data_IF_237327139353
#
_entry.id   IF_237327139353
#
_cell.length_a   1.000
_cell.length_b   1.000
_cell.length_c   1.000
_cell.angle_alpha   90.00
_cell.angle_beta   90.00
_cell.angle_gamma   90.00
#
_symmetry.space_group_name_H-M   'P 1'
#
loop_
_entity.id
_entity.type
_entity.pdbx_description
1 polymer ?
#
# COMPACT_ATOMS: atom_id res chain seq x y z
N UNK A 1 -5.80 28.59 -33.24
CA UNK A 1 -6.56 28.34 -32.63
C UNK A 1 -5.47 28.67 -30.85
N UNK A 2 -5.46 29.80 -30.36
CA UNK A 2 -4.55 29.78 -29.09
C UNK A 2 -5.65 29.11 -27.88
N UNK A 3 -6.07 28.03 -27.49
CA UNK A 3 -6.88 28.17 -26.05
C UNK A 3 -6.02 28.82 -25.02
N UNK A 4 -7.05 29.76 -24.27
CA UNK A 4 -6.46 30.31 -23.29
C UNK A 4 -6.23 29.73 -21.54
N UNK A 5 -5.12 30.15 -21.07
CA UNK A 5 -4.88 29.29 -20.37
C UNK A 5 -5.96 29.47 -18.99
N UNK A 6 -6.46 30.20 -18.65
CA UNK A 6 -7.68 30.15 -17.91
C UNK A 6 -8.49 29.49 -17.91
N UNK A 7 -9.18 28.35 -19.07
CA UNK A 7 -10.33 27.11 -19.43
C UNK A 7 -9.60 25.99 -18.89
N UNK A 8 -7.71 25.77 -18.72
CA UNK A 8 -7.37 24.59 -18.33
C UNK A 8 -7.53 24.56 -16.95
N UNK A 9 -7.57 25.49 -15.82
CA UNK A 9 -7.45 25.78 -14.73
C UNK A 9 -8.84 25.33 -13.98
N UNK A 10 -10.27 25.76 -15.01
CA UNK A 10 -11.38 25.06 -14.49
C UNK A 10 -11.61 23.74 -14.36
N UNK A 11 -10.96 23.09 -15.46
CA UNK A 11 -11.38 21.60 -15.63
C UNK A 11 -10.25 20.64 -14.99
N UNK A 12 -9.30 21.98 -14.20
CA UNK A 12 -7.61 21.10 -13.38
C UNK A 12 -8.64 20.45 -12.60
N UNK A 13 -9.23 21.22 -11.48
CA UNK A 13 -10.13 20.79 -10.09
C UNK A 13 -11.42 19.81 -10.24
N UNK A 14 -12.05 20.03 -11.54
CA UNK A 14 -13.54 18.76 -11.91
C UNK A 14 -12.83 17.58 -12.37
N UNK A 15 -12.29 17.49 -12.83
CA UNK A 15 -11.77 15.81 -13.80
C UNK A 15 -10.92 15.07 -12.98
N UNK A 16 -9.90 16.06 -12.30
CA UNK A 16 -8.78 15.72 -11.40
C UNK A 16 -9.46 14.89 -10.05
N UNK A 17 -10.71 15.37 -9.45
CA UNK A 17 -11.25 16.08 -8.31
C UNK A 17 -12.27 13.87 -8.16
N UNK A 18 -13.08 14.13 -9.75
CA UNK A 18 -13.73 13.04 -10.11
C UNK A 18 -12.95 12.03 -10.11
N UNK A 19 -12.28 11.77 -10.85
CA UNK A 19 -10.72 10.74 -10.93
C UNK A 19 -9.87 10.26 -9.37
N UNK A 20 -10.22 10.81 -8.54
CA UNK A 20 -9.57 10.85 -7.22
C UNK A 20 -10.89 10.26 -6.67
N UNK A 21 -11.82 10.88 -6.78
CA UNK A 21 -13.01 9.79 -5.90
C UNK A 21 -13.20 8.64 -6.34
N UNK A 22 -13.13 8.06 -7.89
CA UNK A 22 -13.34 6.75 -8.39
C UNK A 22 -12.29 5.91 -8.17
N UNK A 23 -10.89 6.61 -7.77
CA UNK A 23 -9.58 5.72 -7.39
C UNK A 23 -9.50 5.45 -5.80
N UNK A 24 -10.56 6.44 -5.17
CA UNK A 24 -10.53 5.97 -3.60
C UNK A 24 -11.70 5.22 -3.85
N UNK A 25 -12.34 5.14 -4.40
CA UNK A 25 -13.36 3.91 -4.74
C UNK A 25 -13.09 2.15 -5.02
N UNK A 26 -12.13 2.62 -6.30
CA UNK A 26 -11.54 0.97 -6.32
C UNK A 26 -10.23 0.42 -5.56
N UNK A 27 -9.41 1.70 -5.10
CA UNK A 27 -8.65 0.91 -3.62
C UNK A 27 -9.87 0.63 -2.62
N UNK A 28 -10.70 1.26 -2.35
CA UNK A 28 -11.41 0.56 -1.05
C UNK A 28 -12.25 -0.46 -1.33
N UNK A 29 -12.57 -1.05 -2.50
CA UNK A 29 -13.25 -2.27 -2.84
C UNK A 29 -11.84 -3.46 -3.03
N UNK A 30 -10.90 -2.82 -3.38
CA UNK A 30 -9.83 -3.58 -3.17
C UNK A 30 -9.57 -4.16 -1.80
N UNK A 31 -9.34 -3.41 -1.32
CA UNK A 31 -8.81 -3.17 0.19
C UNK A 31 -9.98 -4.08 0.98
N UNK A 32 -11.27 -3.76 0.78
CA UNK A 32 -12.64 -5.02 1.52
C UNK A 32 -12.51 -6.18 1.23
N UNK A 33 -12.10 -6.22 -0.15
CA UNK A 33 -11.75 -7.77 -0.88
C UNK A 33 -10.55 -8.57 0.14
N UNK A 34 -9.34 -8.00 0.11
CA UNK A 34 -7.87 -8.33 0.88
C UNK A 34 -8.18 -8.78 2.53
N UNK A 35 -9.51 -7.71 3.18
CA UNK A 35 -9.47 -7.81 4.54
C UNK A 35 -10.44 -9.12 4.61
N UNK A 36 -11.55 -9.10 3.96
CA UNK A 36 -12.40 -10.02 3.86
C UNK A 36 -11.25 -12.12 3.81
N UNK A 37 -10.25 -11.73 2.56
CA UNK A 37 -9.53 -12.98 1.86
C UNK A 37 -8.70 -13.39 3.38
N UNK A 38 -8.09 -12.24 4.03
CA UNK A 38 -7.29 -12.03 4.84
C UNK A 38 -7.95 -12.74 7.07
N UNK A 39 -8.88 -12.50 7.06
CA UNK A 39 -9.82 -12.59 8.19
C UNK A 39 -9.50 -13.66 8.83
N UNK A 40 -9.08 -15.24 7.81
CA UNK A 40 -9.13 -16.43 8.92
C UNK A 40 -7.41 -16.27 8.77
N UNK A 41 -6.69 -15.60 8.28
CA UNK A 41 -5.05 -16.13 8.76
C UNK A 41 -4.45 -15.19 9.40
N UNK A 42 -3.16 -14.98 10.16
CA UNK A 42 -2.75 -14.42 11.27
C UNK A 42 -1.44 -13.88 11.42
N UNK A 43 -0.39 -13.16 11.94
CA UNK A 43 0.98 -12.69 11.77
C UNK A 43 1.35 -12.38 10.56
N UNK A 44 3.05 -12.85 10.16
CA UNK A 44 3.43 -12.90 8.63
C UNK A 44 2.37 -13.52 7.66
N UNK A 45 1.77 -14.32 7.88
CA UNK A 45 0.68 -15.25 6.95
C UNK A 45 0.13 -14.39 6.33
N UNK A 46 -0.77 -14.07 7.23
CA UNK A 46 -1.83 -12.53 6.65
C UNK A 46 -1.46 -11.56 5.93
N UNK A 47 -0.06 -10.92 6.70
CA UNK A 47 0.41 -9.80 5.69
C UNK A 47 0.60 -10.27 4.56
N UNK A 48 1.32 -11.58 4.20
CA UNK A 48 2.06 -12.03 3.19
C UNK A 48 0.60 -12.11 1.97
N UNK A 49 -0.02 -12.67 2.25
CA UNK A 49 -1.46 -12.77 1.59
C UNK A 49 -1.90 -11.67 1.30
N UNK A 50 -2.13 -11.15 1.75
CA UNK A 50 -2.44 -9.26 1.67
C UNK A 50 -2.21 -8.71 1.03
N UNK A 51 -0.95 -8.70 0.52
CA UNK A 51 -0.06 -8.24 0.07
C UNK A 51 -0.13 -8.46 -1.60
N UNK A 52 -0.20 -9.69 -1.44
CA UNK A 52 -0.45 -10.62 -2.86
C UNK A 52 -1.86 -10.42 -3.11
N UNK A 53 -2.88 -10.17 -2.39
CA UNK A 53 -4.56 -9.90 -2.92
C UNK A 53 -4.17 -8.42 -3.25
N UNK A 54 -3.86 -7.79 -2.85
CA UNK A 54 -3.83 -6.10 -3.09
C UNK A 54 -3.32 -5.90 -4.38
N UNK A 55 -1.51 -6.65 -4.94
CA UNK A 55 -1.77 -6.67 -5.92
C UNK A 55 -2.26 -7.62 -7.14
N UNK A 56 -2.66 -8.33 -7.13
CA UNK A 56 -3.49 -9.31 -7.96
C UNK A 56 -4.91 -8.27 -7.99
N UNK A 57 -5.63 -7.72 -7.04
CA UNK A 57 -6.57 -6.85 -7.58
C UNK A 57 -5.95 -5.80 -8.31
N UNK A 58 -5.04 -4.95 -7.83
CA UNK A 58 -4.86 -4.13 -8.69
C UNK A 58 -4.96 -3.79 -9.77
N UNK A 59 -4.02 -4.91 -10.61
CA UNK A 59 -3.65 -5.78 -11.60
C UNK A 59 -4.63 -5.89 -12.61
N UNK A 60 -5.44 -6.90 -11.92
CA UNK A 60 -7.34 -7.11 -12.09
C UNK A 60 -8.05 -6.29 -12.79
N UNK A 61 -7.97 -5.01 -11.86
CA UNK A 61 -8.83 -3.75 -12.23
C UNK A 61 -8.31 -2.79 -13.27
N UNK A 62 -9.56 -2.56 -14.44
CA UNK A 62 -9.01 -2.35 -15.72
C UNK A 62 -8.68 -0.84 -15.44
N UNK A 63 -9.22 -0.14 -14.11
CA UNK A 63 -8.64 1.23 -13.65
C UNK A 63 -7.34 1.16 -12.76
N UNK A 64 -6.80 0.10 -11.98
CA UNK A 64 -5.86 0.00 -11.35
C UNK A 64 -4.57 0.23 -12.54
N UNK A 65 -4.83 -0.51 -13.61
CA UNK A 65 -3.63 -0.01 -14.91
C UNK A 65 -3.47 1.32 -15.30
N UNK A 66 -4.80 1.85 -15.60
CA UNK A 66 -4.45 3.13 -15.39
C UNK A 66 -4.19 4.06 -14.88
N UNK A 67 -4.40 3.52 -13.58
CA UNK A 67 -3.89 4.51 -12.59
C UNK A 67 -2.40 4.55 -12.34
N UNK A 68 -2.15 3.48 -12.53
CA UNK A 68 -0.26 3.09 -12.62
C UNK A 68 0.09 3.73 -13.86
N UNK A 69 0.23 3.99 -15.09
CA UNK A 69 0.20 4.98 -16.04
C UNK A 69 0.13 6.88 -15.76
N UNK A 70 -0.80 6.70 -14.78
CA UNK A 70 -0.85 8.10 -14.38
C UNK A 70 -0.66 8.85 -12.99
N UNK A 71 0.27 7.70 -12.30
CA UNK A 71 1.11 8.02 -11.87
C UNK A 71 1.93 9.56 -11.27
N UNK A 72 2.07 10.16 -10.63
CA UNK A 72 2.55 11.43 -10.95
C UNK A 72 4.38 11.22 -10.72
N UNK A 73 4.86 11.11 -12.26
CA UNK A 73 6.51 10.65 -12.67
C UNK A 73 7.14 12.10 -11.73
N UNK A 74 6.55 13.45 -10.95
CA UNK A 74 7.39 14.55 -10.52
C UNK A 74 7.08 14.22 -8.97
N UNK A 75 8.31 14.27 -8.51
CA UNK A 75 8.61 14.49 -6.74
C UNK A 75 8.02 14.65 -6.43
N UNK A 76 7.26 15.92 -6.18
CA UNK A 76 6.27 16.44 -5.96
C UNK A 76 4.97 16.24 -6.02
N UNK A 77 4.77 15.20 -6.67
CA UNK A 77 3.05 14.96 -7.15
C UNK A 77 2.91 12.79 -6.54
N UNK A 78 4.50 12.46 -6.31
CA UNK A 78 4.52 11.40 -5.75
C UNK A 78 4.51 11.81 -4.10
N UNK A 79 5.20 12.82 -3.40
CA UNK A 79 4.98 13.38 -2.41
C UNK A 79 3.44 13.54 -1.99
N UNK A 80 2.54 14.54 -3.01
CA UNK A 80 1.41 14.38 -2.75
C UNK A 80 0.23 13.52 -2.45
N UNK A 81 0.82 12.28 -3.65
CA UNK A 81 -0.33 11.33 -3.40
C UNK A 81 0.01 10.59 -2.39
N UNK A 82 1.46 10.26 -1.39
CA UNK A 82 1.88 9.91 -0.26
C UNK A 82 1.28 10.26 0.87
N UNK A 83 0.96 11.71 0.72
CA UNK A 83 0.17 12.80 1.79
C UNK A 83 -1.05 12.53 1.62
N UNK A 84 -2.11 12.07 0.85
CA UNK A 84 -3.17 11.98 0.37
C UNK A 84 -4.10 11.05 1.40
N UNK A 85 -5.68 11.65 1.73
CA UNK A 85 -6.17 10.69 2.55
C UNK A 85 -6.57 9.53 2.68
N UNK A 86 -6.35 8.94 0.82
CA UNK A 86 -6.33 7.83 0.05
C UNK A 86 -5.44 6.77 0.91
N UNK A 87 -4.13 7.31 0.69
CA UNK A 87 -3.05 6.74 1.45
C UNK A 87 -2.59 6.32 3.14
N UNK A 88 -3.77 7.63 3.44
CA UNK A 88 -3.63 7.27 5.24
C UNK A 88 -4.92 6.39 5.64
N UNK A 89 -6.11 6.28 4.90
CA UNK A 89 -7.03 5.22 4.59
C UNK A 89 -6.13 3.84 4.70
N UNK A 90 -5.39 3.65 3.37
CA UNK A 90 -4.82 2.12 2.96
C UNK A 90 -3.78 1.76 4.46
N UNK A 91 -3.00 3.26 4.91
CA UNK A 91 -2.73 2.86 5.61
C UNK A 91 -3.01 2.13 7.06
N UNK A 92 -3.95 3.19 7.63
CA UNK A 92 -5.24 2.18 8.59
C UNK A 92 -5.51 0.86 8.11
N UNK A 93 -5.68 0.35 7.21
CA UNK A 93 -6.63 -0.59 6.79
C UNK A 93 -5.19 -1.67 7.21
N UNK A 94 -4.31 -1.20 6.47
CA UNK A 94 -2.96 -2.22 6.78
C UNK A 94 -2.12 -2.45 8.46
N UNK A 95 -2.63 -0.91 8.77
CA UNK A 95 -1.87 -1.17 10.60
C UNK A 95 -2.81 -2.23 11.09
N UNK A 96 -4.27 -2.45 10.91
CA UNK A 96 -5.30 -3.32 11.10
C UNK A 96 -4.75 -5.10 10.88
N UNK A 97 -3.90 -5.02 9.73
CA UNK A 97 -3.74 -6.14 9.22
C UNK A 97 -2.23 -6.50 9.82
N UNK A 98 -1.99 -5.45 10.37
CA UNK A 98 -0.49 -5.87 11.21
C UNK A 98 -1.09 -5.45 12.81
N UNK A 99 -1.85 -6.13 13.04
CA UNK A 99 -1.87 -6.27 14.93
C UNK A 99 -2.12 -4.77 15.17
N UNK A 100 -2.45 -3.57 14.90
CA UNK A 100 -2.34 -2.38 15.08
C UNK A 100 -1.15 -1.24 15.42
N UNK A 101 -0.10 -1.76 14.71
CA UNK A 101 1.07 -1.05 13.95
C UNK A 101 0.98 -0.29 12.80
N UNK A 102 0.89 0.85 13.30
CA UNK A 102 0.62 2.23 12.70
C UNK A 102 1.92 2.80 11.74
N UNK A 103 2.77 2.20 11.98
CA UNK A 103 4.05 2.25 11.82
C UNK A 103 4.17 1.36 10.36
N UNK A 104 4.63 0.13 10.81
CA UNK A 104 4.95 -0.71 9.92
C UNK A 104 3.11 -1.14 9.11
N UNK A 105 2.38 -0.42 9.23
CA UNK A 105 1.25 -0.33 8.41
C UNK A 105 1.68 0.79 7.09
N UNK A 106 2.26 1.88 7.50
CA UNK A 106 2.42 2.93 6.56
C UNK A 106 3.73 2.45 5.90
N UNK A 107 4.63 1.57 6.71
CA UNK A 107 5.69 1.42 5.69
C UNK A 107 5.34 0.56 4.92
N UNK A 108 4.21 -0.29 5.00
CA UNK A 108 3.70 -1.80 3.84
C UNK A 108 3.21 -1.07 2.75
N UNK A 109 2.23 0.27 3.28
CA UNK A 109 1.44 1.10 1.80
C UNK A 109 2.59 1.04 1.03
N UNK A 110 3.94 1.97 1.25
CA UNK A 110 4.85 2.35 0.77
C UNK A 110 5.65 1.28 -0.23
N UNK A 111 5.57 -0.24 0.37
CA UNK A 111 6.07 -1.12 -0.30
C UNK A 111 4.94 -1.60 -1.17
N UNK A 112 3.80 -1.70 -1.26
CA UNK A 112 2.62 -2.04 -2.45
C UNK A 112 2.66 -1.46 -3.58
N UNK A 113 2.45 -0.13 -3.08
CA UNK A 113 3.42 1.14 -3.71
C UNK A 113 4.11 0.95 -5.15
N UNK A 114 5.19 0.61 -4.34
CA UNK A 114 6.80 0.39 -5.26
C UNK A 114 6.48 -1.17 -6.46
N UNK A 115 5.76 -1.91 -5.50
CA UNK A 115 5.23 -2.60 -6.30
C UNK A 115 4.27 -2.84 -7.98
N UNK A 116 3.54 -1.87 -7.38
CA UNK A 116 2.65 -1.73 -8.17
C UNK A 116 3.30 -1.01 -9.06
N UNK A 117 4.15 -0.35 -9.13
CA UNK A 117 4.80 1.27 -9.71
C UNK A 117 5.75 0.52 -10.51
N UNK A 118 6.90 -0.56 -9.68
CA UNK A 118 7.93 -1.03 -10.55
C UNK A 118 7.85 -2.64 -10.49
N UNK A 119 6.45 -3.47 -10.86
CA UNK A 119 6.23 -4.96 -11.27
C UNK A 119 8.03 -5.49 -11.00
N UNK A 120 7.65 -6.41 -10.40
CA UNK A 120 8.65 -7.41 -11.26
C UNK A 120 8.36 -8.43 -12.21
N UNK A 121 9.64 -9.39 -12.64
CA UNK A 121 9.53 -9.43 -14.38
C UNK A 121 8.33 -10.40 -14.59
N UNK A 122 7.88 -11.15 -13.18
CA UNK A 122 6.71 -12.01 -13.43
C UNK A 122 5.83 -12.09 -11.88
N UNK A 123 4.68 -13.07 -11.67
CA UNK A 123 4.44 -13.06 -10.10
C UNK A 123 4.94 -13.85 -9.53
N UNK A 124 5.69 -15.10 -10.42
CA UNK A 124 6.23 -15.66 -9.38
C UNK A 124 7.42 -15.46 -8.24
N UNK A 125 7.91 -14.35 -9.37
CA UNK A 125 9.05 -13.72 -8.14
C UNK A 125 8.58 -12.42 -7.31
N UNK A 126 7.88 -11.95 -7.86
CA UNK A 126 6.90 -11.13 -6.64
C UNK A 126 6.86 -12.08 -5.76
N UNK A 127 5.86 -12.85 -5.93
CA UNK A 127 5.29 -13.92 -4.60
C UNK A 127 6.45 -14.46 -3.82
N UNK A 128 7.74 -14.78 -4.28
CA UNK A 128 9.02 -15.34 -3.93
C UNK A 128 9.93 -13.76 -3.01
N UNK A 129 9.05 -12.26 -3.43
CA UNK A 129 10.09 -11.30 -2.91
C UNK A 129 8.98 -11.02 -1.68
N UNK A 130 7.96 -11.03 -1.89
CA UNK A 130 6.86 -10.76 -0.73
C UNK A 130 7.16 -11.96 0.55
N UNK A 131 7.48 -13.12 0.44
CA UNK A 131 7.81 -13.59 0.74
C UNK A 131 8.83 -13.79 1.51
N UNK A 132 9.77 -13.82 1.06
CA UNK A 132 11.58 -13.38 1.30
C UNK A 132 11.87 -12.30 2.13
N UNK A 133 11.00 -11.09 1.84
CA UNK A 133 11.36 -10.14 2.61
C UNK A 133 10.48 -9.06 3.16
N UNK A 134 8.80 -9.66 3.14
CA UNK A 134 8.40 -9.13 4.34
C UNK A 134 7.39 -9.92 5.00
N UNK A 135 7.47 -11.24 4.73
CA UNK A 135 6.83 -12.69 5.68
C UNK A 135 8.26 -12.43 7.03
N UNK A 136 8.66 -12.21 6.98
CA UNK A 136 10.14 -12.32 8.43
C UNK A 136 9.70 -10.96 9.27
N UNK A 137 9.69 -9.78 8.44
CA UNK A 137 8.77 -8.68 9.66
C UNK A 137 8.01 -8.97 10.01
N UNK A 138 6.89 -10.21 9.91
CA UNK A 138 6.13 -9.78 10.25
C UNK A 138 5.93 -11.37 11.47
N UNK A 139 6.68 -12.09 11.40
CA UNK A 139 6.97 -13.22 11.64
C UNK A 139 7.56 -13.60 13.13
N UNK A 140 7.96 -12.11 13.52
CA UNK A 140 8.28 -12.32 15.13
C UNK A 140 7.24 -11.53 15.81
N UNK A 141 6.63 -12.23 16.40
CA UNK A 141 6.06 -12.24 17.88
C UNK A 141 7.58 -12.24 18.52
N UNK A 142 8.05 -11.28 19.54
CA UNK A 142 8.71 -10.98 20.38
C UNK A 142 10.67 -11.57 20.54
N UNK A 143 10.98 -10.81 19.04
CA UNK A 143 12.18 -10.22 18.79
C UNK A 143 13.17 -9.45 19.75
N UNK A 144 12.51 -7.78 19.75
CA UNK A 144 13.30 -7.14 20.49
C UNK A 144 12.74 -6.72 21.95
N UNK A 145 11.46 -7.57 22.65
CA UNK A 145 11.19 -7.45 23.94
C UNK A 145 12.19 -8.51 24.63
N UNK A 146 12.61 -9.76 24.04
CA UNK A 146 13.69 -10.70 24.73
C UNK A 146 14.92 -10.49 24.61
N UNK A 147 15.66 -9.36 23.83
CA UNK A 147 16.60 -8.91 23.86
C UNK A 147 16.78 -7.70 25.15
N UNK A 148 15.89 -7.23 24.83
CA UNK A 148 15.56 -5.87 25.98
C UNK A 148 15.79 -6.53 27.40
N UNK A 149 14.93 -7.37 27.80
CA UNK A 149 15.20 -8.64 29.09
C UNK A 149 16.48 -8.57 29.82
N UNK A 150 17.29 -9.74 28.55
CA UNK A 150 18.65 -10.12 28.94
C UNK A 150 19.68 -8.64 28.77
N UNK A 151 19.62 -7.94 28.64
CA UNK A 151 20.46 -6.44 28.69
C UNK A 151 20.27 -6.09 30.18
N UNK A 152 18.68 -5.89 30.75
CA UNK A 152 18.66 -5.53 31.81
C UNK A 152 18.99 -6.47 33.11
N UNK A 153 19.17 -7.72 33.08
CA UNK A 153 19.26 -8.82 33.95
C UNK A 153 21.00 -8.76 33.99
N UNK A 154 21.44 -8.62 33.07
CA UNK A 154 22.81 -8.36 32.79
C UNK A 154 23.64 -7.30 32.98
N UNK A 155 22.61 -6.11 33.98
CA UNK A 155 22.91 -5.25 34.36
C UNK A 155 23.34 -4.97 36.02
N UNK A 156 22.19 -6.03 36.23
CA UNK A 156 22.29 -5.87 38.00
C UNK A 156 22.85 -7.30 38.61
#
# INVERSE_FOLDING_TARGET
MHCSRATIYRYAGGKAKIRDVVIARAAARIVESVRAQAESLTGAERVVASVEFALAGVRSDPLGRHLVGSFPKSANGAEWFVGSQLVANFAADLAGITGGDHQAGGWLVRVVLSLILWPAEDEEIERQLVHRFIGPAFGHESGFDANNSRVAEAAS
#
